data_IF_570186153076
#
_entry.id   IF_570186153076
#
_cell.length_a   1.000
_cell.length_b   1.000
_cell.length_c   1.000
_cell.angle_alpha   90.00
_cell.angle_beta   90.00
_cell.angle_gamma   90.00
#
_symmetry.space_group_name_H-M   'P 1'
#
loop_
_entity.id
_entity.type
_entity.pdbx_description
1 polymer ?
#
# COMPACT_ATOMS: atom_id res chain seq x y z
N UNK A 1 -0.61 -16.37 3.68
CA UNK A 1 -0.32 -14.60 3.38
C UNK A 1 -0.70 -13.73 4.19
N UNK A 2 0.63 -13.45 4.80
CA UNK A 2 0.64 -12.18 6.02
C UNK A 2 1.09 -11.08 5.23
N UNK A 3 1.02 -10.13 5.89
CA UNK A 3 1.04 -8.56 4.89
C UNK A 3 2.31 -8.59 6.42
N UNK A 4 3.27 -8.30 6.22
CA UNK A 4 4.86 -8.01 7.33
C UNK A 4 5.65 -6.89 6.64
N UNK A 5 5.54 -5.69 6.87
CA UNK A 5 6.26 -4.52 6.51
C UNK A 5 7.77 -4.75 6.50
N UNK A 6 7.91 -4.76 7.97
CA UNK A 6 9.44 -5.63 8.54
C UNK A 6 10.45 -6.47 7.88
N UNK A 7 9.80 -7.28 7.02
CA UNK A 7 10.67 -8.14 6.25
C UNK A 7 11.48 -8.08 5.40
N UNK A 8 11.78 -6.52 4.89
CA UNK A 8 12.32 -5.98 4.39
C UNK A 8 13.33 -4.49 5.34
N UNK A 9 13.22 -5.09 6.42
CA UNK A 9 13.93 -4.32 7.39
C UNK A 9 15.69 -4.62 6.73
N UNK A 10 16.59 -3.23 7.55
CA UNK A 10 17.81 -3.63 7.22
C UNK A 10 18.84 -4.85 7.81
N UNK A 11 18.06 -5.54 9.15
CA UNK A 11 18.51 -6.36 9.98
C UNK A 11 17.99 -7.27 9.17
N UNK A 12 16.99 -7.80 8.55
CA UNK A 12 16.42 -8.87 8.01
C UNK A 12 17.00 -9.33 6.69
N UNK A 13 18.10 -8.43 6.00
CA UNK A 13 18.28 -8.48 4.41
C UNK A 13 19.15 -9.34 3.66
N UNK A 14 20.26 -10.18 4.55
CA UNK A 14 20.44 -11.44 4.33
C UNK A 14 19.99 -12.33 4.52
N UNK A 15 18.73 -12.72 4.91
CA UNK A 15 18.51 -13.47 5.15
C UNK A 15 17.21 -13.56 3.86
N UNK A 16 16.90 -12.49 3.08
CA UNK A 16 15.91 -13.01 1.65
C UNK A 16 16.53 -13.39 0.76
N UNK A 17 15.82 -14.47 0.28
CA UNK A 17 16.19 -15.04 -0.57
C UNK A 17 16.48 -13.99 -2.19
N UNK A 18 17.57 -13.51 -2.48
CA UNK A 18 17.15 -11.90 -4.21
C UNK A 18 16.43 -12.44 -5.20
N UNK A 19 16.28 -13.98 -5.35
CA UNK A 19 15.12 -14.51 -6.36
C UNK A 19 13.83 -14.60 -5.84
N UNK A 20 13.29 -14.30 -4.54
CA UNK A 20 11.91 -14.45 -4.20
C UNK A 20 11.29 -13.26 -4.25
N UNK A 21 11.34 -12.12 -4.43
CA UNK A 21 10.76 -11.21 -4.45
C UNK A 21 11.41 -10.14 -6.16
N UNK A 22 10.45 -10.27 -7.01
CA UNK A 22 11.07 -9.63 -8.18
C UNK A 22 9.89 -8.90 -9.12
N UNK A 23 9.43 -7.99 -8.37
CA UNK A 23 7.96 -7.00 -8.60
C UNK A 23 8.17 -5.94 -10.35
N UNK A 24 9.60 -6.07 -10.60
CA UNK A 24 9.93 -5.19 -11.81
C UNK A 24 10.86 -6.05 -12.84
N UNK A 25 10.77 -7.32 -12.47
CA UNK A 25 11.82 -8.47 -13.14
C UNK A 25 13.52 -8.38 -12.65
N UNK A 26 14.43 -9.43 -13.02
CA UNK A 26 15.87 -9.13 -12.63
C UNK A 26 16.20 -9.33 -13.80
N UNK A 27 16.33 -9.53 -15.35
CA UNK A 27 16.40 -10.16 -16.56
C UNK A 27 16.88 -8.74 -16.57
N UNK A 28 17.73 -8.64 -18.09
CA UNK A 28 18.16 -7.42 -19.10
C UNK A 28 17.50 -6.56 -19.76
N UNK A 29 16.11 -7.71 -19.57
CA UNK A 29 14.66 -6.83 -20.06
C UNK A 29 14.13 -6.50 -18.91
N UNK A 30 14.77 -6.05 -17.79
CA UNK A 30 13.55 -5.83 -16.47
C UNK A 30 13.21 -4.10 -16.78
N UNK A 31 12.23 -3.92 -16.26
CA UNK A 31 11.32 -2.65 -15.92
C UNK A 31 12.16 -1.09 -15.79
N UNK A 32 12.48 -0.35 -17.19
CA UNK A 32 13.55 0.58 -17.29
C UNK A 32 12.51 1.99 -16.16
N UNK A 33 11.46 1.56 -16.33
CA UNK A 33 10.58 2.59 -15.37
C UNK A 33 10.84 2.40 -13.74
N UNK A 34 11.41 1.37 -13.52
CA UNK A 34 11.75 0.86 -12.08
C UNK A 34 11.72 1.83 -10.69
N UNK A 35 13.01 2.74 -11.22
CA UNK A 35 13.28 3.84 -10.43
C UNK A 35 11.79 5.04 -10.09
N UNK A 36 11.63 5.46 -11.13
CA UNK A 36 10.40 6.09 -11.54
C UNK A 36 9.50 5.68 -10.69
N UNK A 37 8.62 4.10 -10.87
CA UNK A 37 7.55 3.87 -10.00
C UNK A 37 7.87 3.66 -8.70
N UNK A 38 9.15 3.82 -8.33
CA UNK A 38 9.14 3.53 -6.96
C UNK A 38 9.42 5.30 -6.06
N UNK A 39 9.68 5.89 -6.77
CA UNK A 39 9.34 7.37 -6.20
C UNK A 39 8.28 7.78 -6.21
N UNK A 40 7.79 7.86 -7.27
CA UNK A 40 6.20 8.52 -7.36
C UNK A 40 5.18 7.64 -6.53
N UNK A 41 5.35 6.24 -6.27
CA UNK A 41 4.64 5.66 -5.55
C UNK A 41 4.74 6.05 -4.19
N UNK A 42 6.01 6.40 -3.45
CA UNK A 42 6.66 6.50 -2.38
C UNK A 42 6.13 8.28 -1.62
N UNK A 43 6.14 8.65 -3.07
CA UNK A 43 5.84 10.24 -2.68
C UNK A 43 4.46 10.55 -2.56
N UNK A 44 3.25 9.87 -3.30
CA UNK A 44 1.91 9.21 -3.14
C UNK A 44 1.42 9.25 -1.66
N UNK A 45 2.08 7.65 -1.35
CA UNK A 45 1.68 7.20 -0.05
C UNK A 45 2.37 8.01 1.10
N UNK A 46 3.69 8.66 1.21
CA UNK A 46 3.51 9.86 2.11
C UNK A 46 2.41 11.16 2.23
N UNK A 47 2.34 11.48 0.70
CA UNK A 47 0.91 12.47 0.56
C UNK A 47 -0.18 11.84 1.29
N UNK A 48 -0.73 11.18 0.71
CA UNK A 48 -1.99 10.45 1.55
C UNK A 48 -2.28 10.26 3.10
N UNK A 49 -1.08 9.45 3.73
CA UNK A 49 -1.00 8.70 4.57
C UNK A 49 -1.00 10.24 5.98
N UNK A 50 -0.60 11.48 5.28
CA UNK A 50 -0.06 12.53 5.65
C UNK A 50 -0.88 13.30 5.97
N UNK A 51 -2.26 13.54 4.45
CA UNK A 51 -3.28 14.16 5.26
C UNK A 51 -4.64 13.54 5.26
N UNK A 52 -4.67 12.30 5.07
CA UNK A 52 -5.56 11.47 4.80
C UNK A 52 -5.81 10.01 6.05
N UNK A 53 -6.35 9.77 6.63
CA UNK A 53 -6.98 8.72 7.69
C UNK A 53 -7.61 7.68 6.70
N UNK A 54 -7.12 6.06 6.15
CA UNK A 54 -7.73 5.02 5.74
C UNK A 54 -8.91 4.57 6.33
N UNK A 55 -10.06 4.25 6.43
CA UNK A 55 -11.24 3.27 7.36
C UNK A 55 -11.70 2.41 6.52
N UNK A 56 -11.41 1.17 7.30
CA UNK A 56 -12.59 -0.13 6.39
C UNK A 56 -13.63 0.20 6.72
N UNK A 57 -15.01 0.56 5.76
CA UNK A 57 -16.39 0.78 6.02
C UNK A 57 -17.11 -0.91 6.57
N UNK A 58 -17.84 -0.42 7.12
CA UNK A 58 -18.69 -2.37 6.99
C UNK A 58 -19.18 -2.95 5.80
N UNK A 59 -18.99 -2.62 4.29
CA UNK A 59 -19.32 -2.93 3.53
C UNK A 59 -17.57 -3.09 2.78
N UNK A 60 -16.66 -3.16 3.61
CA UNK A 60 -15.16 -3.54 2.75
C UNK A 60 -15.14 -5.23 2.76
N UNK A 61 -14.68 -5.76 2.31
CA UNK A 61 -14.41 -7.04 2.36
C UNK A 61 -13.00 -7.11 2.72
N UNK A 62 -13.10 -7.98 3.76
CA UNK A 62 -11.04 -7.73 4.16
C UNK A 62 -10.66 -8.58 3.34
N UNK A 63 -11.04 -9.44 2.62
CA UNK A 63 -10.43 -10.64 1.77
C UNK A 63 -10.66 -10.14 0.36
N UNK A 64 -9.94 -8.98 -0.79
CA UNK A 64 -10.21 -8.68 -1.55
C UNK A 64 -10.09 -9.43 -2.73
N UNK A 65 -11.19 -10.16 -3.79
CA UNK A 65 -10.91 -10.98 -4.71
C UNK A 65 -10.76 -9.81 -5.91
N UNK A 66 -9.72 -10.59 -6.48
CA UNK A 66 -8.99 -10.31 -7.60
C UNK A 66 -8.71 -10.89 -8.74
N UNK A 67 -9.31 -9.72 -9.73
CA UNK A 67 -9.38 -10.36 -11.09
C UNK A 67 -7.56 -10.57 -11.72
N UNK A 68 -7.33 -11.62 -12.48
CA UNK A 68 -6.37 -12.47 -13.01
C UNK A 68 -6.52 -11.44 -14.30
N UNK A 69 -6.40 -10.19 -14.27
CA UNK A 69 -5.84 -9.21 -15.40
C UNK A 69 -4.32 -8.82 -15.98
N UNK A 70 -3.83 -8.78 -17.27
CA UNK A 70 -2.72 -8.02 -17.04
C UNK A 70 -1.85 -7.02 -15.97
N UNK A 71 -3.16 -6.57 -15.26
CA UNK A 71 -2.70 -5.77 -13.97
C UNK A 71 -4.02 -5.90 -12.86
N UNK A 72 -3.02 -6.71 -11.68
CA UNK A 72 -3.95 -6.98 -10.85
C UNK A 72 -5.47 -6.45 -10.21
N UNK A 73 -6.19 -6.18 -10.48
CA UNK A 73 -7.22 -5.29 -9.84
C UNK A 73 -8.60 -5.89 -9.43
N UNK A 74 -9.34 -4.89 -8.00
CA UNK A 74 -9.93 -5.47 -7.90
C UNK A 74 -11.39 -6.59 -8.51
N UNK A 75 -11.99 -7.39 -8.13
CA UNK A 75 -12.97 -7.95 -9.08
C UNK A 75 -14.65 -7.46 -8.31
N UNK A 76 -14.68 -6.55 -7.35
CA UNK A 76 -15.77 -5.78 -7.28
C UNK A 76 -15.40 -4.21 -7.28
N UNK A 77 -16.51 -3.97 -8.07
CA UNK A 77 -15.81 -2.00 -8.33
C UNK A 77 -16.13 -1.46 -7.28
N UNK A 78 -15.01 -0.71 -6.56
CA UNK A 78 -15.47 0.09 -4.91
C UNK A 78 -15.42 -0.55 -4.22
N UNK A 79 -14.46 -0.97 -3.25
CA UNK A 79 -14.59 -1.12 -1.68
C UNK A 79 -14.93 0.29 -1.23
N UNK A 80 -16.25 1.04 -0.83
CA UNK A 80 -15.94 1.86 -0.31
C UNK A 80 -14.59 2.22 0.78
N UNK A 81 -14.12 2.76 0.82
CA UNK A 81 -13.37 3.17 1.46
C UNK A 81 -13.56 4.49 2.47
N UNK A 82 -14.19 4.42 3.67
CA UNK A 82 -14.00 6.47 4.22
C UNK A 82 -12.43 6.99 4.17
N UNK A 83 -12.35 7.74 3.47
CA UNK A 83 -10.98 8.78 3.97
C UNK A 83 -11.18 10.14 4.71
N UNK A 84 -11.08 10.29 6.00
CA UNK A 84 -11.21 11.62 6.89
C UNK A 84 -10.22 12.60 6.31
N UNK A 85 -10.06 13.79 6.46
CA UNK A 85 -8.60 14.52 6.57
C UNK A 85 -8.26 14.71 7.76
N UNK A 86 -6.90 14.66 7.93
CA UNK A 86 -6.55 14.60 9.42
C UNK A 86 -6.29 15.88 9.78
N UNK A 87 -6.31 17.02 9.42
CA UNK A 87 -6.39 18.12 9.94
C UNK A 87 -7.71 18.51 10.06
N UNK A 88 -8.52 17.94 9.57
CA UNK A 88 -10.35 18.29 10.20
C UNK A 88 -10.77 18.52 11.78
N UNK A 89 -11.20 19.95 11.86
CA UNK A 89 -10.72 20.44 13.01
C UNK A 89 -12.12 19.68 14.44
N UNK A 90 -13.24 18.71 13.51
CA UNK A 90 -13.81 17.45 14.25
C UNK A 90 -13.08 16.53 14.76
N UNK A 91 -11.74 16.22 14.21
CA UNK A 91 -11.20 15.00 14.40
C UNK A 91 -10.17 15.21 15.86
N UNK A 92 -9.55 16.74 15.71
CA UNK A 92 -8.47 17.12 16.57
C UNK A 92 -8.97 16.77 18.24
N UNK A 93 -10.09 17.38 18.18
CA UNK A 93 -11.02 17.29 19.68
C UNK A 93 -10.90 15.85 20.26
N UNK A 94 -11.46 14.57 19.09
CA UNK A 94 -11.75 13.22 19.43
C UNK A 94 -10.21 12.79 19.97
N UNK A 95 -9.01 13.35 19.76
CA UNK A 95 -7.89 12.43 20.13
C UNK A 95 -7.29 12.79 21.25
N UNK A 96 -7.64 14.03 21.96
CA UNK A 96 -7.60 14.47 23.28
C UNK A 96 -8.38 13.33 24.44
N UNK A 97 -8.60 12.41 23.87
CA UNK A 97 -9.67 11.42 24.95
C UNK A 97 -9.09 10.22 25.34
N UNK A 98 -7.86 9.83 24.51
CA UNK A 98 -7.13 8.34 24.52
C UNK A 98 -5.69 8.33 24.93
#
# INVERSE_FOLDING_TARGET
>A
MQFCPTRFSKENKESINPYAYQPFGTAPQNFIGMRFALISMKAANCQLLQEFFFRTSKETQVLLKLNSQTILSPSVQGSNWSCSKRNDPQWISTTQYY
#
